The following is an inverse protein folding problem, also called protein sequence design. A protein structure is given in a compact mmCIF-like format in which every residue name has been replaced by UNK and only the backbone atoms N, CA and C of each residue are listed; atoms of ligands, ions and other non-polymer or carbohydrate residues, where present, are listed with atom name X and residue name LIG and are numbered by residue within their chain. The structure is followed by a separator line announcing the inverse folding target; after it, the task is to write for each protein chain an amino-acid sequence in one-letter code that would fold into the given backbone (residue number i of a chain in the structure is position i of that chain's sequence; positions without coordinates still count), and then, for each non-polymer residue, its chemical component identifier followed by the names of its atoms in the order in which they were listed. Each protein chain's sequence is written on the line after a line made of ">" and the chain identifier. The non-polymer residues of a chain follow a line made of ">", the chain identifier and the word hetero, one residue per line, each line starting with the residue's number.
data_IF_270675000961
#
_entry.id   IF_270675000961
#
_cell.length_a   1.000
_cell.length_b   1.000
_cell.length_c   1.000
_cell.angle_alpha   90.00
_cell.angle_beta   90.00
_cell.angle_gamma   90.00
#
_symmetry.space_group_name_H-M   'P 1'
#
loop_
_entity.id
_entity.type
_entity.pdbx_description
1 polymer ?
#
# COMPACT_ATOMS: atom_id res chain seq x y z
N UNK A 1 -18.75 0.20 6.10
CA UNK A 1 -17.12 0.67 5.59
C UNK A 1 -16.83 0.32 6.99
N UNK A 2 -15.83 -0.18 7.31
CA UNK A 2 -14.45 -0.18 8.02
C UNK A 2 -13.42 1.16 8.27
N UNK A 3 -13.36 2.20 8.93
CA UNK A 3 -12.47 3.00 8.75
C UNK A 3 -11.14 2.54 9.35
N UNK A 4 -10.18 2.21 7.95
CA UNK A 4 -8.56 2.03 7.90
C UNK A 4 -8.42 2.65 8.72
N UNK A 5 -8.00 2.20 10.12
CA UNK A 5 -7.04 3.59 10.75
C UNK A 5 -5.35 2.83 10.07
N UNK A 6 -5.14 4.70 9.81
CA UNK A 6 -3.44 4.20 8.93
C UNK A 6 -3.85 5.65 8.39
N UNK A 7 -2.76 5.48 7.55
CA UNK A 7 -1.87 6.86 6.72
C UNK A 7 -1.68 6.85 5.08
N UNK A 8 -2.28 6.63 4.00
CA UNK A 8 -1.91 6.38 2.78
C UNK A 8 -0.10 6.07 2.87
N UNK A 9 0.56 5.60 1.46
CA UNK A 9 1.87 5.10 1.01
C UNK A 9 2.18 6.76 0.20
N UNK A 10 1.03 7.22 -0.16
CA UNK A 10 1.72 8.27 -0.75
C UNK A 10 1.73 9.52 0.66
N UNK A 11 1.64 9.67 1.33
CA UNK A 11 1.52 10.43 2.96
C UNK A 11 2.67 10.22 3.38
N UNK A 12 3.08 9.05 3.53
CA UNK A 12 3.82 8.60 4.15
C UNK A 12 5.39 8.86 3.04
N UNK A 13 5.28 8.01 2.11
CA UNK A 13 6.45 8.72 0.92
C UNK A 13 6.67 10.80 1.02
N UNK A 14 5.70 11.53 1.28
CA UNK A 14 5.94 13.48 1.35
C UNK A 14 6.52 12.98 3.00
N UNK A 15 6.06 12.55 4.03
CA UNK A 15 6.29 12.82 5.09
C UNK A 15 8.44 12.05 5.30
N UNK A 16 8.59 11.12 4.50
CA UNK A 16 9.96 10.64 4.75
C UNK A 16 10.87 11.83 3.73
N UNK A 17 10.50 12.29 2.71
CA UNK A 17 10.80 13.07 1.48
C UNK A 17 11.41 14.47 2.41
N UNK A 18 10.20 15.14 3.19
CA UNK A 18 10.06 16.11 4.01
C UNK A 18 11.53 15.96 4.87
N UNK A 19 11.91 15.28 5.63
CA UNK A 19 12.86 14.57 6.58
C UNK A 19 14.23 13.88 5.84
N UNK A 20 14.36 14.06 4.46
CA UNK A 20 15.29 13.24 3.63
C UNK A 20 15.62 12.62 3.86
N UNK A 21 14.62 11.64 4.36
CA UNK A 21 14.97 10.14 4.51
C UNK A 21 14.05 9.20 3.49
N UNK A 22 14.37 8.26 3.31
CA UNK A 22 13.94 7.24 2.26
C UNK A 22 13.54 5.87 3.60
N UNK A 23 12.52 5.30 2.43
CA UNK A 23 12.45 3.52 3.19
C UNK A 23 13.50 2.98 2.62
N UNK A 24 13.80 2.19 4.02
CA UNK A 24 14.58 0.92 3.42
C UNK A 24 14.11 -0.33 2.81
N UNK A 25 15.32 -0.66 1.81
CA UNK A 25 14.69 -1.52 0.60
C UNK A 25 13.96 -2.49 1.07
N UNK A 26 14.16 -3.42 1.82
CA UNK A 26 13.54 -4.19 2.90
C UNK A 26 11.92 -3.85 3.00
N UNK A 27 11.66 -2.63 3.92
CA UNK A 27 10.09 -2.27 3.37
C UNK A 27 9.25 -1.66 1.92
N UNK A 28 10.10 -1.39 1.22
CA UNK A 28 9.88 -1.60 -0.30
C UNK A 28 9.68 -2.71 -0.77
N UNK A 29 10.59 -3.67 -0.39
CA UNK A 29 10.17 -5.18 -1.11
C UNK A 29 8.90 -5.41 -0.52
N UNK A 30 8.46 -5.75 0.72
CA UNK A 30 7.40 -5.90 1.92
C UNK A 30 6.29 -4.93 1.28
N UNK A 31 5.99 -3.77 1.26
CA UNK A 31 4.90 -3.26 0.43
C UNK A 31 4.78 -3.60 -0.65
N UNK A 32 5.98 -3.63 -2.05
CA UNK A 32 5.62 -4.52 -3.36
C UNK A 32 4.83 -5.58 -3.24
N UNK A 33 5.38 -6.70 -2.66
CA UNK A 33 4.93 -8.22 -2.19
C UNK A 33 3.52 -7.71 -2.22
N UNK A 34 2.90 -7.45 -0.86
CA UNK A 34 1.70 -7.33 -0.77
C UNK A 34 0.53 -7.03 -1.66
N UNK A 35 1.45 -5.53 -2.66
CA UNK A 35 0.94 -5.20 -3.69
C UNK A 35 0.24 -5.99 -4.63
N UNK A 36 1.30 -6.65 -5.12
CA UNK A 36 1.29 -7.86 -6.39
C UNK A 36 0.31 -8.88 -5.68
N UNK A 37 0.23 -9.02 -4.51
CA UNK A 37 -0.47 -10.33 -3.82
C UNK A 37 -1.70 -10.11 -4.15
N UNK A 38 -2.11 -8.68 -3.65
CA UNK A 38 -3.72 -7.99 -3.82
C UNK A 38 -4.05 -7.92 -5.67
N UNK A 39 -3.28 -7.48 -6.08
CA UNK A 39 -3.56 -7.38 -7.68
C UNK A 39 -3.84 -8.74 -8.10
N UNK A 40 -3.07 -9.70 -7.68
CA UNK A 40 -3.18 -10.71 -8.26
C UNK A 40 -4.94 -11.87 -7.65
N UNK A 41 -5.19 -11.11 -6.44
CA UNK A 41 -6.47 -11.64 -6.41
C UNK A 41 -7.46 -10.87 -6.56
N UNK A 42 -7.33 -9.37 -7.19
CA UNK A 42 -8.23 -8.71 -8.09
C UNK A 42 -8.73 -9.58 -9.18
N UNK A 43 -7.35 -9.48 -9.88
CA UNK A 43 -7.45 -10.19 -11.18
C UNK A 43 -7.99 -11.79 -11.20
N UNK A 44 -7.33 -12.25 -10.81
CA UNK A 44 -7.51 -14.06 -10.79
C UNK A 44 -8.62 -14.72 -9.99
N UNK A 45 -8.78 -13.69 -8.56
CA UNK A 45 -10.18 -14.22 -8.08
C UNK A 45 -11.59 -13.65 -8.00
N UNK A 46 -11.33 -12.23 -8.44
CA UNK A 46 -12.43 -11.50 -8.68
C UNK A 46 -12.94 -11.12 -10.10
N UNK A 47 -12.23 -11.16 -10.71
CA UNK A 47 -11.94 -10.56 -12.34
C UNK A 47 -12.32 -8.78 -12.29
N UNK A 48 -11.95 -8.40 -11.50
CA UNK A 48 -11.69 -7.11 -10.80
C UNK A 48 -10.75 -6.14 -11.72
N UNK A 49 -10.61 -5.32 -12.20
CA UNK A 49 -9.26 -4.17 -12.58
C UNK A 49 -9.59 -3.20 -11.60
N UNK A 50 -8.33 -2.94 -10.39
CA UNK A 50 -8.26 -1.67 -10.10
C UNK A 50 -8.65 -0.10 -10.94
N UNK A 51 -7.85 -0.42 -11.27
CA UNK A 51 -8.00 1.05 -12.41
C UNK A 51 -7.29 2.18 -11.82
N UNK A 52 -7.27 2.41 -10.61
CA UNK A 52 -7.06 3.80 -9.66
C UNK A 52 -5.59 3.23 -9.19
N UNK A 53 -4.60 2.70 -9.49
CA UNK A 53 -3.98 2.04 -8.53
C UNK A 53 -2.60 3.18 -8.59
N UNK A 54 -2.34 3.91 -7.18
CA UNK A 54 -1.85 5.09 -6.68
C UNK A 54 -1.31 4.81 -5.52
N UNK A 55 -0.04 5.14 -4.88
CA UNK A 55 0.29 5.46 -3.70
C UNK A 55 -0.71 5.81 -2.61
N UNK A 56 -1.79 7.18 -2.88
CA UNK A 56 -3.03 7.95 -2.11
C UNK A 56 -3.85 6.42 -2.06
N UNK A 57 -4.05 4.90 -2.59
CA UNK A 57 -4.71 4.50 -2.92
C UNK A 57 -4.19 3.21 -1.98
N UNK A 58 -3.12 3.07 -1.42
CA UNK A 58 -3.00 2.21 -1.05
C UNK A 58 -2.86 2.57 1.04
N UNK A 59 -3.54 1.75 1.72
CA UNK A 59 -2.83 2.21 2.69
C UNK A 59 -2.47 1.35 3.78
N UNK A 60 -1.25 1.97 4.95
CA UNK A 60 -0.47 1.02 5.38
C UNK A 60 -1.31 1.22 6.65
N UNK A 61 -1.81 -0.30 7.40
CA UNK A 61 -2.17 -0.68 8.36
C UNK A 61 -1.34 -0.76 9.44
N UNK A 62 -1.14 -0.58 11.29
CA UNK A 62 -0.41 -0.50 11.97
C UNK A 62 0.53 -1.91 11.43
N UNK A 63 1.83 -1.98 12.15
CA UNK A 63 2.60 -3.14 12.01
C UNK A 63 2.63 -3.63 10.52
N UNK A 64 2.73 -2.65 9.60
CA UNK A 64 2.98 -3.13 8.02
C UNK A 64 2.39 -4.49 7.64
N UNK A 65 0.72 -4.84 7.64
CA UNK A 65 -0.52 -5.55 7.37
C UNK A 65 -0.57 -5.06 6.30
N UNK A 66 -0.52 -4.98 5.20
CA UNK A 66 -1.60 -4.65 4.28
C UNK A 66 -3.07 -5.30 4.79
N UNK A 67 -3.63 -4.68 4.56
CA UNK A 67 -5.44 -5.20 4.78
C UNK A 67 -5.80 -4.36 3.42
N UNK A 68 -6.76 -5.20 2.86
CA UNK A 68 -7.84 -5.30 1.44
C UNK A 68 -8.67 -5.53 1.76
N UNK A 69 -9.89 -4.25 1.67
CA UNK A 69 -11.08 -4.74 1.13
C UNK A 69 -11.46 -5.14 -0.43
#
# INVERSE_FOLDING_TARGET
>A
MELLEGASLGEHILAFAERNDRFQEERVWNIFIQLTLALRYLHKEKSIVHRDLSPNNVMLGEQDKARYD
#
